data_IF_269167119302
#
_entry.id   IF_269167119302
#
_cell.length_a   1.000
_cell.length_b   1.000
_cell.length_c   1.000
_cell.angle_alpha   90.00
_cell.angle_beta   90.00
_cell.angle_gamma   90.00
#
_symmetry.space_group_name_H-M   'P 1'
#
loop_
_entity.id
_entity.type
_entity.pdbx_description
1 polymer ?
#
# COMPACT_ATOMS: atom_id res chain seq x y z
N UNK A 1 -11.60 31.60 -23.84
CA UNK A 1 -11.75 31.22 -22.44
C UNK A 1 -11.18 29.97 -22.77
N UNK A 2 -10.08 29.34 -22.56
CA UNK A 2 -9.23 28.24 -22.87
C UNK A 2 -9.05 27.00 -21.53
N UNK A 3 -9.98 25.57 -22.14
CA UNK A 3 -9.90 24.55 -20.72
C UNK A 3 -8.60 24.37 -20.16
N UNK A 4 -8.94 23.80 -19.09
CA UNK A 4 -7.52 23.36 -18.59
C UNK A 4 -7.45 21.45 -18.56
N UNK A 5 -6.15 20.81 -19.47
CA UNK A 5 -5.98 20.19 -19.70
C UNK A 5 -6.45 18.88 -18.67
N UNK A 6 -6.92 17.57 -19.32
CA UNK A 6 -7.16 16.43 -18.34
C UNK A 6 -6.20 15.48 -18.32
N UNK A 7 -6.20 14.43 -17.01
CA UNK A 7 -5.34 14.14 -16.26
C UNK A 7 -4.36 12.94 -17.09
N UNK A 8 -5.07 12.69 -18.41
CA UNK A 8 -4.06 12.03 -19.75
C UNK A 8 -2.69 12.12 -19.69
N UNK A 9 -1.87 13.18 -19.62
CA UNK A 9 -1.07 13.24 -20.07
C UNK A 9 0.23 13.32 -18.86
N UNK A 10 0.03 13.15 -17.55
CA UNK A 10 0.97 12.40 -16.51
C UNK A 10 1.81 11.33 -16.68
N UNK A 11 1.09 9.89 -17.97
CA UNK A 11 1.53 8.71 -18.35
C UNK A 11 2.65 8.52 -18.85
N UNK A 12 3.48 9.81 -19.36
CA UNK A 12 4.49 9.29 -20.78
C UNK A 12 5.55 9.65 -20.12
N UNK A 13 5.85 9.85 -18.84
CA UNK A 13 7.79 9.82 -18.48
C UNK A 13 7.96 8.67 -17.72
N UNK A 14 7.36 7.61 -17.62
CA UNK A 14 8.24 6.61 -16.59
C UNK A 14 8.25 5.35 -17.56
N UNK A 15 8.71 5.46 -18.40
CA UNK A 15 9.00 4.46 -19.06
C UNK A 15 10.46 4.15 -19.79
N UNK A 16 11.47 4.70 -18.96
CA UNK A 16 13.11 4.53 -19.39
C UNK A 16 13.50 4.35 -18.21
N UNK A 17 13.48 3.21 -17.50
CA UNK A 17 14.58 2.56 -16.30
C UNK A 17 14.63 1.08 -17.32
N UNK A 18 16.22 0.91 -17.24
CA UNK A 18 17.08 -0.17 -17.92
C UNK A 18 17.16 -1.29 -17.22
N UNK A 19 17.03 -2.50 -17.75
CA UNK A 19 17.44 -3.57 -17.37
C UNK A 19 18.86 -4.06 -16.95
N UNK A 20 19.07 -4.82 -16.14
CA UNK A 20 20.49 -4.84 -15.59
C UNK A 20 20.61 -6.54 -16.28
N UNK A 21 21.83 -6.55 -16.98
CA UNK A 21 22.34 -7.65 -17.13
C UNK A 21 23.22 -8.39 -16.36
N UNK A 22 22.49 -9.72 -16.89
CA UNK A 22 23.37 -11.08 -16.42
C UNK A 22 24.85 -11.16 -16.57
N UNK A 23 25.63 -11.34 -15.21
CA UNK A 23 27.14 -12.32 -15.54
C UNK A 23 27.33 -13.42 -15.23
N UNK A 24 27.68 -14.15 -16.11
CA UNK A 24 28.01 -15.65 -15.91
C UNK A 24 29.47 -15.96 -15.32
N UNK A 25 29.43 -17.07 -14.51
CA UNK A 25 30.58 -17.83 -14.71
C UNK A 25 32.03 -17.38 -14.51
N UNK A 26 32.98 -18.00 -13.55
CA UNK A 26 33.80 -19.37 -13.49
C UNK A 26 34.80 -19.85 -12.69
N UNK A 27 34.88 -20.52 -12.84
CA UNK A 27 35.42 -21.70 -11.18
C UNK A 27 37.10 -21.76 -11.94
N UNK A 28 37.83 -21.97 -10.67
CA UNK A 28 39.26 -22.41 -10.69
C UNK A 28 39.37 -23.37 -9.09
N UNK A 29 39.79 -23.98 -9.70
CA UNK A 29 40.63 -25.08 -8.10
C UNK A 29 41.87 -24.25 -8.67
N UNK A 30 41.96 -24.33 -7.21
CA UNK A 30 43.67 -24.53 -6.65
C UNK A 30 44.06 -25.51 -5.91
N UNK A 31 45.26 -26.24 -6.79
CA UNK A 31 45.65 -27.62 -5.40
C UNK A 31 46.75 -26.59 -5.11
N UNK A 32 46.56 -26.83 -3.36
CA UNK A 32 47.79 -27.21 -2.61
C UNK A 32 48.61 -28.02 -1.95
N UNK A 33 49.94 -28.39 -2.55
CA UNK A 33 50.58 -29.09 -1.73
C UNK A 33 51.12 -28.69 -0.04
N UNK A 34 50.52 -29.74 0.53
CA UNK A 34 51.27 -29.39 2.05
C UNK A 34 52.62 -30.37 2.45
N UNK A 35 53.05 -29.35 2.82
CA UNK A 35 54.21 -30.04 2.96
C UNK A 35 54.75 -29.90 4.62
N UNK A 36 54.60 -30.63 5.39
CA UNK A 36 54.65 -31.04 6.82
C UNK A 36 56.09 -31.04 7.85
N UNK A 37 56.46 -29.82 8.09
CA UNK A 37 57.68 -30.17 9.08
C UNK A 37 57.22 -30.27 10.81
N UNK A 38 57.14 -31.42 11.02
CA UNK A 38 57.06 -31.91 12.74
C UNK A 38 58.39 -31.08 13.79
N UNK A 39 58.12 -30.41 14.38
CA UNK A 39 58.81 -29.83 15.28
C UNK A 39 58.38 -29.90 16.86
N UNK A 40 59.05 -29.98 18.15
CA UNK A 40 58.98 -30.84 19.21
C UNK A 40 58.32 -29.06 19.73
N UNK A 41 57.10 -29.97 20.66
CA UNK A 41 56.55 -29.66 22.17
C UNK A 41 57.28 -28.20 22.74
N UNK A 42 57.70 -27.36 22.92
CA UNK A 42 58.24 -26.30 24.18
C UNK A 42 56.75 -25.68 24.90
N UNK A 43 56.15 -25.84 25.77
CA UNK A 43 55.33 -25.21 26.64
C UNK A 43 55.95 -24.04 26.85
N UNK A 44 55.13 -22.69 26.48
CA UNK A 44 55.64 -21.50 26.87
C UNK A 44 54.11 -21.27 27.16
N UNK A 45 53.27 -20.58 28.41
CA UNK A 45 52.09 -20.04 28.63
C UNK A 45 52.12 -18.18 28.21
N UNK A 46 51.07 -18.52 26.98
CA UNK A 46 51.22 -17.06 26.58
C UNK A 46 49.99 -17.24 25.97
N UNK A 47 49.07 -15.95 27.19
CA UNK A 47 47.54 -15.53 27.01
C UNK A 47 47.35 -15.03 25.38
N UNK A 48 47.13 -16.02 24.67
CA UNK A 48 46.54 -14.99 23.00
C UNK A 48 45.44 -14.92 23.40
N UNK A 49 44.39 -13.68 23.84
CA UNK A 49 43.03 -13.43 22.75
C UNK A 49 43.03 -14.01 21.56
N UNK A 50 41.91 -14.97 21.77
CA UNK A 50 41.00 -15.59 20.40
C UNK A 50 40.17 -14.52 20.43
N UNK A 51 40.70 -13.47 19.10
CA UNK A 51 39.58 -12.80 18.71
C UNK A 51 38.57 -13.24 17.42
N UNK A 52 37.65 -14.03 18.38
CA UNK A 52 36.43 -14.62 17.43
C UNK A 52 35.36 -13.09 16.64
N UNK A 53 36.25 -13.37 15.58
CA UNK A 53 35.20 -12.46 14.78
C UNK A 53 33.59 -13.06 14.50
N UNK A 54 32.79 -12.48 14.80
CA UNK A 54 31.46 -12.97 14.73
C UNK A 54 31.33 -12.45 13.79
N UNK A 55 31.02 -12.65 12.15
CA UNK A 55 30.66 -11.96 10.81
C UNK A 55 28.89 -12.08 11.50
N UNK A 56 28.00 -11.24 11.50
CA UNK A 56 26.73 -10.98 11.63
C UNK A 56 26.09 -10.73 10.47
N UNK A 57 25.73 -11.65 9.78
CA UNK A 57 24.95 -11.94 8.63
C UNK A 57 23.70 -11.20 8.90
N UNK A 58 23.38 -9.86 9.18
CA UNK A 58 22.39 -9.08 9.15
C UNK A 58 21.40 -9.37 7.92
N UNK A 59 20.66 -10.63 7.68
CA UNK A 59 19.66 -10.59 6.88
C UNK A 59 18.78 -9.98 7.26
N UNK A 60 18.46 -8.26 6.43
CA UNK A 60 17.63 -7.38 6.09
C UNK A 60 16.98 -8.10 5.86
N UNK A 61 15.46 -8.53 6.33
CA UNK A 61 13.97 -8.36 6.04
C UNK A 61 13.83 -7.09 5.16
N UNK A 62 13.40 -7.57 3.34
CA UNK A 62 12.46 -6.28 3.15
C UNK A 62 11.59 -6.53 3.57
N UNK A 63 10.93 -5.42 4.49
CA UNK A 63 9.51 -5.38 4.62
C UNK A 63 8.74 -5.53 3.32
N UNK A 64 8.15 -6.59 2.61
CA UNK A 64 6.95 -6.40 1.77
C UNK A 64 5.84 -5.50 1.43
N UNK A 65 5.63 -4.69 0.88
CA UNK A 65 4.63 -4.02 1.27
C UNK A 65 3.36 -4.70 1.09
N UNK A 66 2.49 -4.35 2.22
CA UNK A 66 1.49 -5.53 1.97
C UNK A 66 0.18 -4.56 2.36
N UNK A 67 -1.36 -4.48 1.77
CA UNK A 67 -2.01 -3.71 2.05
C UNK A 67 -3.68 -4.38 2.16
N UNK A 68 -4.35 -4.53 2.90
CA UNK A 68 -5.68 -5.01 3.02
C UNK A 68 -7.29 -3.90 2.81
N UNK A 69 -7.65 -3.94 2.28
CA UNK A 69 -8.98 -3.43 2.06
C UNK A 69 -10.01 -4.57 3.05
N UNK A 70 -10.81 -4.33 3.95
CA UNK A 70 -12.19 -5.22 4.21
C UNK A 70 -13.56 -4.56 4.31
N UNK A 71 -14.30 -5.28 3.82
CA UNK A 71 -15.79 -4.52 3.68
C UNK A 71 -17.01 -4.94 4.80
N UNK A 72 -17.52 -4.44 5.11
CA UNK A 72 -18.43 -4.80 6.38
C UNK A 72 -20.25 -4.11 5.56
N UNK A 73 -21.10 -4.81 5.48
CA UNK A 73 -22.21 -4.35 4.64
C UNK A 73 -23.13 -4.55 5.65
N UNK A 74 -23.80 -3.23 6.53
CA UNK A 74 -24.73 -3.75 7.73
C UNK A 74 -26.10 -3.37 7.12
N UNK A 75 -26.24 -2.85 5.78
CA UNK A 75 -27.47 -2.94 4.75
C UNK A 75 -28.26 -3.97 4.83
N UNK A 76 -27.67 -5.07 4.90
CA UNK A 76 -28.82 -6.63 4.52
C UNK A 76 -29.24 -6.49 2.96
N UNK A 77 -28.37 -5.44 1.70
CA UNK A 77 -28.49 -5.90 0.84
C UNK A 77 -27.27 -5.34 -0.11
N UNK A 78 -27.58 -4.88 -1.48
CA UNK A 78 -26.22 -4.40 -2.11
C UNK A 78 -25.01 -5.78 -2.14
N UNK A 79 -23.74 -4.74 -3.12
CA UNK A 79 -22.89 -5.60 -2.82
C UNK A 79 -21.33 -4.60 -2.79
N UNK A 80 -20.47 -4.46 -1.65
CA UNK A 80 -19.38 -3.86 -2.08
C UNK A 80 -18.57 -4.39 -3.25
N UNK A 81 -18.15 -3.22 -3.58
CA UNK A 81 -17.35 -3.18 -4.90
C UNK A 81 -16.17 -2.45 -4.44
N UNK A 82 -14.84 -2.73 -5.29
CA UNK A 82 -13.51 -1.97 -5.32
C UNK A 82 -13.04 -2.43 -6.62
N UNK A 83 -12.89 -1.06 -7.05
CA UNK A 83 -11.99 -1.00 -8.29
C UNK A 83 -11.04 -0.04 -7.91
N UNK A 84 -9.60 -0.62 -8.73
CA UNK A 84 -8.44 -0.31 -8.77
C UNK A 84 -7.80 0.50 -9.66
N UNK A 85 -6.90 0.75 -9.80
CA UNK A 85 -6.49 2.33 -10.94
C UNK A 85 -6.45 1.31 -12.48
N UNK A 86 -7.47 2.27 -13.34
CA UNK A 86 -7.21 1.63 -14.92
C UNK A 86 -8.66 0.82 -15.13
N UNK A 87 -9.52 1.01 -14.30
CA UNK A 87 -10.98 0.28 -13.93
C UNK A 87 -10.60 -1.04 -14.00
N UNK A 88 -10.00 -1.86 -12.85
CA UNK A 88 -9.75 -3.32 -12.83
C UNK A 88 -10.81 -3.29 -11.60
N UNK A 89 -11.50 -4.22 -11.37
CA UNK A 89 -12.38 -4.81 -10.54
C UNK A 89 -11.37 -5.88 -9.68
N UNK A 90 -11.38 -5.07 -8.67
CA UNK A 90 -10.17 -5.81 -7.36
C UNK A 90 -10.72 -6.83 -6.72
N UNK A 91 -12.48 -6.63 -6.04
CA UNK A 91 -13.25 -7.33 -5.37
C UNK A 91 -14.87 -6.82 -5.32
N UNK A 92 -15.38 -7.84 -5.36
CA UNK A 92 -17.01 -7.69 -5.06
C UNK A 92 -17.77 -8.65 -4.16
N UNK A 93 -16.99 -8.11 -3.04
CA UNK A 93 -17.97 -7.80 -1.39
C UNK A 93 -16.59 -8.79 -0.79
N UNK A 94 -15.62 -9.51 -0.85
CA UNK A 94 -14.65 -10.16 -0.10
C UNK A 94 -13.52 -9.01 -0.15
N UNK A 95 -12.64 -9.18 1.82
CA UNK A 95 -11.22 -8.56 1.78
C UNK A 95 -10.55 -8.88 0.36
N UNK A 96 -9.92 -7.43 0.24
CA UNK A 96 -9.09 -7.24 -0.91
C UNK A 96 -7.41 -7.76 -0.32
N UNK A 97 -6.52 -8.02 -0.36
CA UNK A 97 -5.10 -8.00 -0.07
C UNK A 97 -3.83 -7.59 -1.77
N UNK A 98 -3.62 -6.81 -1.37
CA UNK A 98 -2.50 -6.38 -2.66
C UNK A 98 -0.80 -6.69 -1.66
N UNK A 99 0.00 -7.14 -2.07
CA UNK A 99 1.75 -7.37 -1.85
C UNK A 99 2.30 -6.04 -2.85
N UNK A 100 1.73 -5.10 -2.51
CA UNK A 100 2.46 -3.61 -2.64
C UNK A 100 1.24 -2.90 -2.93
N UNK A 101 1.43 -0.88 -3.17
CA UNK A 101 1.01 -0.40 -3.47
C UNK A 101 -0.69 -0.42 -3.75
N UNK A 102 -1.46 -0.12 -3.80
CA UNK A 102 -2.92 0.35 -4.08
C UNK A 102 -3.08 1.57 -4.33
N UNK A 103 -2.82 2.05 -6.04
CA UNK A 103 -3.09 3.53 -6.11
C UNK A 103 -4.37 4.09 -7.27
N UNK A 104 -5.41 5.23 -6.51
CA UNK A 104 -6.32 5.53 -6.67
C UNK A 104 -7.86 4.33 -7.20
N UNK A 105 -7.70 3.70 -5.80
CA UNK A 105 -8.69 2.70 -5.83
C UNK A 105 -9.99 3.46 -5.32
N UNK A 106 -11.16 3.05 -5.70
CA UNK A 106 -12.73 3.48 -5.60
C UNK A 106 -13.66 2.66 -5.00
N UNK A 107 -14.10 2.31 -3.52
CA UNK A 107 -15.06 1.61 -3.34
C UNK A 107 -16.38 2.03 -2.96
N UNK A 108 -17.41 1.66 -3.56
CA UNK A 108 -18.84 1.64 -2.84
C UNK A 108 -19.59 0.54 -2.65
N UNK A 109 -20.84 0.57 -2.25
CA UNK A 109 -22.03 -0.27 -1.91
C UNK A 109 -22.75 -0.37 -3.68
N UNK A 110 -22.70 -1.22 -4.38
CA UNK A 110 -23.68 -1.53 -5.49
C UNK A 110 -24.91 -2.32 -5.33
N UNK A 111 -25.97 -1.05 -5.47
CA UNK A 111 -27.12 -1.62 -4.84
C UNK A 111 -28.25 -1.35 -5.91
N UNK A 112 -27.53 -1.46 -7.80
CA UNK A 112 -28.35 -1.86 -8.68
C UNK A 112 -27.90 -0.44 -9.44
N UNK A 113 -27.95 1.07 -8.80
CA UNK A 113 -28.16 2.07 -9.14
C UNK A 113 -26.70 2.69 -9.71
N UNK A 114 -25.62 1.98 -8.88
CA UNK A 114 -24.26 2.81 -8.69
C UNK A 114 -24.04 2.74 -10.43
N UNK A 115 -22.60 3.69 -11.07
CA UNK A 115 -22.35 3.27 -12.04
C UNK A 115 -20.83 2.17 -11.89
N UNK A 116 -20.06 2.19 -12.85
CA UNK A 116 -19.06 1.71 -12.91
C UNK A 116 -18.24 2.22 -12.05
N UNK A 117 -18.41 3.35 -12.22
CA UNK A 117 -17.16 4.25 -11.48
C UNK A 117 -17.77 4.77 -9.94
N UNK A 118 -18.66 3.99 -9.29
CA UNK A 118 -19.45 4.77 -8.18
C UNK A 118 -19.96 5.87 -8.27
N UNK A 119 -21.17 6.48 -10.09
CA UNK A 119 -21.84 7.50 -9.78
C UNK A 119 -22.87 7.24 -9.34
N UNK A 120 -23.95 8.17 -8.87
CA UNK A 120 -24.76 8.53 -7.96
C UNK A 120 -24.33 7.64 -6.53
N UNK A 121 -23.70 7.32 -6.12
CA UNK A 121 -23.60 6.01 -5.17
C UNK A 121 -22.13 7.29 -4.02
N UNK A 122 -22.28 7.30 -2.71
CA UNK A 122 -21.49 7.16 -1.60
C UNK A 122 -19.99 6.19 -2.11
N UNK A 123 -19.19 6.84 -2.31
CA UNK A 123 -17.98 7.04 -2.89
C UNK A 123 -16.83 6.82 -2.00
N UNK A 124 -15.86 5.68 -1.68
CA UNK A 124 -14.52 6.20 -1.16
C UNK A 124 -13.31 5.91 -1.76
N UNK A 125 -12.82 7.09 -1.69
CA UNK A 125 -12.11 7.28 -2.55
C UNK A 125 -9.87 6.92 -1.99
N UNK A 126 -9.05 6.13 -2.19
CA UNK A 126 -8.14 5.43 -1.84
C UNK A 126 -6.95 5.09 -2.33
N UNK A 127 -5.44 5.38 -1.70
CA UNK A 127 -4.46 5.13 -2.10
C UNK A 127 -3.91 4.65 -0.41
N UNK A 128 -3.79 3.23 -0.74
CA UNK A 128 -2.47 2.69 -0.15
C UNK A 128 -1.25 2.48 -0.35
N UNK A 129 -0.17 3.04 0.79
CA UNK A 129 1.12 3.07 -0.11
C UNK A 129 2.45 3.57 1.28
N UNK A 130 3.26 2.70 1.28
CA UNK A 130 4.27 3.16 2.26
C UNK A 130 4.93 4.56 2.15
N UNK A 131 4.91 5.16 2.97
CA UNK A 131 5.78 6.59 2.81
C UNK A 131 7.17 6.24 2.61
N UNK A 132 7.81 7.13 1.55
CA UNK A 132 9.35 7.15 1.04
C UNK A 132 9.54 8.47 1.81
N UNK A 133 8.76 9.41 2.15
CA UNK A 133 9.00 10.69 2.27
C UNK A 133 7.86 11.29 3.48
N UNK A 134 8.22 12.29 4.27
CA UNK A 134 7.01 12.84 5.14
C UNK A 134 6.00 13.29 3.92
N UNK A 135 4.31 12.87 4.19
CA UNK A 135 3.57 13.41 3.61
C UNK A 135 3.24 12.86 2.48
N UNK A 136 3.90 11.19 2.32
CA UNK A 136 3.78 10.65 0.89
C UNK A 136 3.04 8.93 1.02
N UNK A 137 2.59 8.78 2.10
CA UNK A 137 2.08 7.60 2.68
C UNK A 137 0.35 7.50 2.37
N UNK A 138 -0.58 6.74 2.64
CA UNK A 138 -1.49 6.06 2.83
C UNK A 138 -2.56 7.71 2.42
N UNK A 139 -3.76 7.88 1.85
CA UNK A 139 -4.56 8.79 2.02
C UNK A 139 -6.04 8.32 1.65
N UNK A 140 -7.21 8.75 2.12
CA UNK A 140 -8.48 7.81 2.12
C UNK A 140 -9.46 9.22 2.34
N UNK A 141 -10.60 9.04 1.76
CA UNK A 141 -11.37 10.09 1.66
C UNK A 141 -13.25 9.41 1.19
N UNK A 142 -14.00 10.16 1.32
CA UNK A 142 -15.32 10.11 0.96
C UNK A 142 -15.55 10.82 -0.24
N UNK A 143 -16.14 10.73 -1.26
CA UNK A 143 -16.41 12.06 -2.19
C UNK A 143 -18.31 11.82 -2.29
N UNK A 144 -18.42 13.21 -2.69
CA UNK A 144 -20.31 13.48 -2.50
C UNK A 144 -20.00 14.26 -4.00
N UNK A 145 -18.67 14.43 -4.32
CA UNK A 145 -18.67 15.37 -5.81
C UNK A 145 -19.20 14.85 -6.84
N UNK A 146 -20.73 15.35 -7.40
CA UNK A 146 -20.94 15.20 -8.80
C UNK A 146 -19.80 14.78 -9.86
N UNK A 147 -20.44 13.16 -10.61
CA UNK A 147 -21.54 12.33 -10.35
C UNK A 147 -21.47 11.70 -9.46
N UNK A 148 -21.00 11.40 -8.07
CA UNK A 148 -20.97 10.92 -7.26
C UNK A 148 -22.34 11.51 -6.36
N UNK A 149 -23.19 10.68 -5.34
CA UNK A 149 -24.23 11.29 -4.67
C UNK A 149 -24.32 10.46 -3.52
N UNK A 150 -24.77 10.69 -2.26
CA UNK A 150 -25.46 10.20 -1.20
C UNK A 150 -26.37 8.84 -1.48
N UNK A 151 -26.17 7.33 -0.93
CA UNK A 151 -27.01 6.34 -1.59
C UNK A 151 -26.77 5.75 -0.09
N UNK A 152 -25.73 5.30 0.75
CA UNK A 152 -25.97 4.63 1.81
C UNK A 152 -24.57 5.30 3.06
N UNK A 153 -25.46 4.99 4.28
CA UNK A 153 -24.44 5.73 5.19
C UNK A 153 -22.81 5.02 4.74
N UNK A 154 -21.95 5.69 4.89
CA UNK A 154 -20.44 4.80 4.55
C UNK A 154 -19.32 5.44 4.99
N UNK A 155 -18.90 4.71 6.57
CA UNK A 155 -17.70 4.86 6.86
C UNK A 155 -16.35 4.26 6.40
N UNK A 156 -15.18 4.68 6.96
CA UNK A 156 -13.84 4.03 6.38
C UNK A 156 -13.78 4.51 8.10
N UNK A 157 -12.51 3.35 7.77
CA UNK A 157 -11.35 3.41 9.24
C UNK A 157 -9.94 2.46 8.75
N UNK A 158 -8.42 3.34 9.08
CA UNK A 158 -7.46 2.59 9.31
C UNK A 158 -7.54 1.84 10.51
N UNK A 159 -7.21 0.44 9.81
CA UNK A 159 -7.18 -0.25 11.30
C UNK A 159 -5.52 -1.02 11.52
N UNK A 160 -5.16 -1.68 12.47
CA UNK A 160 -3.65 -1.53 12.97
C UNK A 160 -2.79 -0.37 12.98
N UNK A 161 -1.82 -0.10 12.13
CA UNK A 161 -0.54 0.96 12.47
C UNK A 161 -1.13 2.45 12.57
N UNK A 162 -2.51 2.27 11.63
CA UNK A 162 -2.67 4.20 11.48
C UNK A 162 -4.66 4.23 12.70
N UNK A 163 -4.96 3.23 13.40
CA UNK A 163 -6.04 3.22 13.98
C UNK A 163 -5.78 3.99 14.70
N UNK A 164 -7.21 5.13 15.03
CA UNK A 164 -8.45 4.35 14.74
C UNK A 164 -9.00 5.44 13.50
N UNK A 165 -7.37 6.26 12.82
CA UNK A 165 -7.78 7.29 12.32
C UNK A 165 -9.30 7.40 11.09
N UNK A 166 -9.89 7.50 10.46
CA UNK A 166 -11.33 7.06 9.57
C UNK A 166 -12.20 8.65 9.62
N UNK A 167 -13.20 8.18 8.64
CA UNK A 167 -13.96 9.59 8.28
C UNK A 167 -15.53 8.47 8.20
N UNK A 168 -16.50 9.51 8.26
CA UNK A 168 -17.60 8.64 8.35
C UNK A 168 -19.17 9.48 7.71
N UNK A 169 -20.02 9.26 6.89
CA UNK A 169 -20.82 10.12 6.47
C UNK A 169 -22.15 9.69 6.43
N UNK A 170 -22.36 9.29 7.35
CA UNK A 170 -23.57 9.40 7.56
C UNK A 170 -25.22 9.74 7.12
N UNK A 171 -25.37 11.18 6.26
CA UNK A 171 -26.18 11.91 5.39
C UNK A 171 -25.62 12.76 4.56
N UNK A 172 -26.64 13.21 3.33
CA UNK A 172 -26.12 13.84 1.88
C UNK A 172 -25.16 14.82 2.66
N UNK A 173 -25.36 15.87 3.28
CA UNK A 173 -24.49 17.00 4.11
C UNK A 173 -23.48 16.68 5.15
N UNK A 174 -23.05 15.15 5.43
CA UNK A 174 -21.97 14.60 6.11
C UNK A 174 -20.54 15.92 5.80
N UNK A 175 -20.04 16.80 6.52
CA UNK A 175 -19.10 17.59 6.72
C UNK A 175 -17.39 16.91 6.47
N UNK A 176 -17.64 15.34 6.64
CA UNK A 176 -16.33 14.51 6.36
C UNK A 176 -16.06 13.90 4.70
N UNK A 177 -17.11 14.57 4.10
CA UNK A 177 -16.65 13.75 2.35
C UNK A 177 -16.87 15.37 1.98
N UNK A 178 -15.90 14.92 0.31
CA UNK A 178 -15.83 16.31 -0.67
C UNK A 178 -17.02 16.55 -1.44
N UNK A 179 -17.59 17.32 -1.01
CA UNK A 179 -18.88 18.76 -1.85
C UNK A 179 -17.95 19.25 -3.05
N UNK A 180 -17.22 19.57 -3.15
CA UNK A 180 -16.19 20.58 -3.69
C UNK A 180 -14.60 19.95 -4.15
N UNK A 181 -14.44 20.44 -5.18
CA UNK A 181 -12.55 19.50 -4.87
C UNK A 181 -11.91 20.83 -4.14
N UNK A 182 -12.03 21.46 -3.60
CA UNK A 182 -11.47 22.25 -2.62
C UNK A 182 -11.56 21.88 -1.08
N UNK A 183 -12.44 21.02 -0.79
CA UNK A 183 -12.68 20.40 0.13
C UNK A 183 -11.37 19.07 1.32
N UNK A 184 -10.06 19.51 0.85
CA UNK A 184 -9.43 18.86 1.06
C UNK A 184 -8.76 18.46 2.67
N UNK A 185 -9.57 19.21 3.29
CA UNK A 185 -8.74 18.73 5.13
C UNK A 185 -10.18 17.64 5.04
N UNK A 186 -10.59 17.16 4.63
CA UNK A 186 -11.66 15.94 4.48
C UNK A 186 -10.58 14.70 4.56
N UNK A 187 -9.88 14.38 3.95
CA UNK A 187 -8.86 13.33 3.70
C UNK A 187 -7.99 13.02 4.97
N UNK A 188 -7.99 11.77 5.06
CA UNK A 188 -7.11 11.21 6.09
C UNK A 188 -6.17 10.72 5.95
N UNK A 189 -4.88 10.94 6.33
CA UNK A 189 -3.65 10.34 6.26
C UNK A 189 -3.41 9.60 6.79
N UNK A 190 -2.57 8.14 6.22
CA UNK A 190 -1.80 7.60 7.02
C UNK A 190 -0.46 7.34 6.67
N UNK A 191 0.97 7.60 7.76
CA UNK A 191 2.21 8.22 6.99
C UNK A 191 3.14 6.46 8.03
N UNK A 192 2.18 5.69 8.10
CA UNK A 192 2.93 4.37 8.25
C UNK A 192 3.29 3.37 7.43
N UNK A 193 3.73 2.24 7.72
CA UNK A 193 4.04 0.80 6.89
C UNK A 193 2.66 0.02 6.57
N UNK A 194 2.33 -0.63 5.53
CA UNK A 194 1.27 -1.41 5.46
C UNK A 194 0.10 -0.95 6.01
N UNK A 195 -0.11 0.48 5.96
CA UNK A 195 -2.13 0.99 6.22
C UNK A 195 -2.90 0.00 5.57
N UNK A 196 -4.00 -0.82 6.58
CA UNK A 196 -5.13 -1.43 6.11
C UNK A 196 -6.43 -0.91 6.44
N UNK A 197 -7.57 -0.87 5.66
CA UNK A 197 -8.57 -0.05 5.41
C UNK A 197 -9.82 -0.85 5.35
N UNK A 198 -10.69 -0.46 6.56
CA UNK A 198 -11.66 -1.48 6.89
C UNK A 198 -13.16 -0.07 6.62
N UNK A 199 -13.91 -0.67 5.59
CA UNK A 199 -14.77 0.06 4.64
C UNK A 199 -16.00 -0.52 5.35
N UNK A 200 -17.14 0.27 5.89
CA UNK A 200 -18.53 -0.10 6.70
C UNK A 200 -19.44 0.89 5.59
N UNK A 201 -20.66 -0.20 5.48
CA UNK A 201 -21.84 0.60 4.89
C UNK A 201 -23.28 0.47 5.79
N UNK A 202 -23.96 1.29 5.95
CA UNK A 202 -25.15 1.29 7.33
C UNK A 202 -25.10 0.94 8.11
N UNK A 203 -23.50 1.83 8.78
CA UNK A 203 -23.13 2.07 10.40
C UNK A 203 -24.18 3.01 10.65
#
# INVERSE_FOLDING_TARGET
MTFPPSWSTFKRQVLLMERPRFFSSNLFPFTFHLHVPTLPFKMFASLKAATFTVIAVAAGKALAETHTISFTNNCGYGTPTLIGEGGVVLSTGGAYTANGPIYGAIAYLQTGGCGFNGESCTMVETTLVNPTTAGSGSSTDITLIPPHSFSVTTGFGYYGVCAPAGADCNNANCNTAFHVSTDTYVQVACQEDNANLAITFCD
#
